data_IF_101372608808
#
_entry.id   IF_101372608808
#
_cell.length_a   1.000
_cell.length_b   1.000
_cell.length_c   1.000
_cell.angle_alpha   90.00
_cell.angle_beta   90.00
_cell.angle_gamma   90.00
#
_symmetry.space_group_name_H-M   'P 1'
#
loop_
_entity.id
_entity.type
_entity.pdbx_description
1 polymer ?
#
# COMPACT_ATOMS: atom_id res chain seq x y z
N UNK A 1 -20.24 62.09 -60.08
CA UNK A 1 -19.02 61.35 -61.16
C UNK A 1 -19.38 59.77 -61.67
N UNK A 2 -20.58 59.68 -62.89
CA UNK A 2 -20.74 58.14 -63.80
C UNK A 2 -19.54 57.46 -63.59
N UNK A 3 -20.62 55.76 -63.71
CA UNK A 3 -20.63 54.93 -64.65
C UNK A 3 -19.34 53.91 -64.80
N UNK A 4 -19.76 52.73 -64.50
CA UNK A 4 -20.69 51.97 -65.28
C UNK A 4 -21.15 50.51 -64.69
N UNK A 5 -21.98 49.43 -65.22
CA UNK A 5 -22.46 48.64 -65.10
C UNK A 5 -21.68 47.40 -66.10
N UNK A 6 -21.49 46.72 -65.27
CA UNK A 6 -20.77 45.57 -66.56
C UNK A 6 -21.69 43.94 -65.95
N UNK A 7 -22.40 43.44 -67.18
CA UNK A 7 -23.15 42.21 -67.21
C UNK A 7 -22.34 40.96 -66.82
N UNK A 8 -22.65 39.88 -66.31
CA UNK A 8 -21.92 38.62 -66.39
C UNK A 8 -23.74 37.22 -66.30
N UNK A 9 -23.66 36.54 -67.25
CA UNK A 9 -25.00 36.04 -67.62
C UNK A 9 -24.71 34.60 -66.91
N UNK A 10 -26.20 34.49 -66.95
CA UNK A 10 -26.84 32.87 -67.08
C UNK A 10 -26.01 31.28 -67.13
N UNK A 11 -26.04 31.01 -66.24
CA UNK A 11 -26.12 29.49 -66.61
C UNK A 11 -26.97 29.06 -65.26
N UNK A 12 -28.53 28.25 -66.28
CA UNK A 12 -28.88 27.08 -65.14
C UNK A 12 -28.29 25.74 -64.76
N UNK A 13 -28.62 25.74 -63.38
CA UNK A 13 -28.17 23.81 -63.16
C UNK A 13 -29.61 23.71 -63.05
N UNK A 14 -30.39 22.47 -62.71
CA UNK A 14 -30.99 22.11 -62.40
C UNK A 14 -30.82 21.39 -60.86
N UNK A 15 -32.27 21.77 -59.78
CA UNK A 15 -32.19 21.01 -58.56
C UNK A 15 -32.54 19.64 -58.76
N UNK A 16 -31.68 18.81 -58.07
CA UNK A 16 -32.01 17.36 -58.16
C UNK A 16 -31.59 17.10 -56.51
N UNK A 17 -32.58 16.89 -55.74
CA UNK A 17 -32.90 16.45 -54.53
C UNK A 17 -32.79 15.25 -54.07
N UNK A 18 -31.22 14.66 -53.88
CA UNK A 18 -31.29 13.34 -52.60
C UNK A 18 -30.98 13.44 -51.75
N UNK A 19 -32.29 13.12 -51.46
CA UNK A 19 -32.08 13.13 -49.49
C UNK A 19 -31.88 11.63 -49.09
N UNK A 20 -30.74 11.50 -48.61
CA UNK A 20 -29.98 10.67 -47.71
C UNK A 20 -29.74 11.34 -47.02
N UNK A 21 -30.51 10.54 -45.76
CA UNK A 21 -30.78 10.21 -44.40
C UNK A 21 -30.64 9.34 -43.96
N UNK A 22 -28.71 8.75 -43.99
CA UNK A 22 -28.27 8.38 -43.43
C UNK A 22 -28.29 8.14 -41.83
N UNK A 23 -29.15 7.99 -41.29
CA UNK A 23 -29.29 7.59 -39.56
C UNK A 23 -27.93 6.55 -39.69
N UNK A 24 -27.06 7.13 -39.27
CA UNK A 24 -26.25 5.89 -38.78
C UNK A 24 -26.65 5.87 -37.10
N UNK A 25 -27.52 4.90 -37.09
CA UNK A 25 -27.85 4.04 -35.75
C UNK A 25 -26.61 4.09 -34.90
N UNK A 26 -25.45 4.63 -34.61
CA UNK A 26 -24.42 4.64 -33.56
C UNK A 26 -25.73 4.03 -32.05
N UNK A 27 -25.49 2.81 -31.85
CA UNK A 27 -25.96 2.55 -30.83
C UNK A 27 -25.74 3.49 -29.90
N UNK A 28 -26.88 3.77 -28.67
CA UNK A 28 -26.52 4.83 -27.48
C UNK A 28 -25.73 4.07 -26.55
N UNK A 29 -24.41 4.56 -26.48
CA UNK A 29 -23.17 4.40 -25.43
C UNK A 29 -23.87 4.52 -24.06
N UNK A 30 -23.58 3.25 -23.42
CA UNK A 30 -24.51 3.16 -22.30
C UNK A 30 -23.44 4.44 -21.44
N UNK A 31 -23.70 5.26 -21.34
CA UNK A 31 -23.24 6.68 -20.21
C UNK A 31 -23.33 6.32 -18.62
N UNK A 32 -23.91 5.10 -18.65
CA UNK A 32 -24.44 5.30 -17.01
C UNK A 32 -23.42 4.13 -16.27
N UNK A 33 -22.48 3.00 -17.33
CA UNK A 33 -21.34 2.10 -16.40
C UNK A 33 -20.12 3.32 -16.35
N UNK A 34 -19.72 3.58 -15.09
CA UNK A 34 -18.04 3.95 -14.83
C UNK A 34 -17.84 3.35 -14.10
N UNK A 35 -16.39 2.96 -14.94
CA UNK A 35 -15.15 2.19 -14.28
C UNK A 35 -14.95 2.71 -13.44
N UNK A 36 -14.03 1.94 -12.11
CA UNK A 36 -13.33 2.08 -11.00
C UNK A 36 -11.86 2.11 -11.27
N UNK A 37 -10.78 3.54 -11.54
CA UNK A 37 -9.31 2.82 -11.57
C UNK A 37 -9.03 3.62 -10.48
N UNK A 38 -7.86 3.18 -9.94
CA UNK A 38 -7.25 3.03 -8.54
C UNK A 38 -5.91 3.91 -8.73
N UNK A 39 -5.63 4.47 -7.69
CA UNK A 39 -4.34 4.94 -7.71
C UNK A 39 -3.98 5.06 -6.30
N UNK A 40 -2.64 4.20 -5.84
CA UNK A 40 -2.27 3.87 -4.76
C UNK A 40 -1.02 4.22 -4.21
N UNK A 41 -1.34 5.45 -3.14
CA UNK A 41 0.02 6.42 -2.63
C UNK A 41 0.16 5.89 -1.37
N UNK A 42 1.41 6.63 -1.02
CA UNK A 42 1.68 6.55 0.41
C UNK A 42 1.23 7.67 1.25
N UNK A 43 0.09 7.75 2.36
CA UNK A 43 -0.47 9.00 2.82
C UNK A 43 0.73 9.63 3.37
N UNK A 44 1.85 8.93 3.35
CA UNK A 44 2.76 9.96 4.72
C UNK A 44 4.28 9.93 3.96
N UNK A 45 4.48 9.87 2.73
CA UNK A 45 5.47 10.53 1.89
C UNK A 45 6.25 12.17 2.19
N UNK A 46 6.02 12.48 3.58
CA UNK A 46 6.81 13.39 4.22
C UNK A 46 8.01 13.03 4.73
N UNK A 47 9.62 13.15 4.43
CA UNK A 47 10.69 12.81 4.71
C UNK A 47 10.80 13.33 6.33
N UNK A 48 9.93 14.51 6.51
CA UNK A 48 10.48 14.99 7.77
C UNK A 48 9.69 13.96 9.38
N UNK A 49 9.33 13.06 9.02
CA UNK A 49 8.42 12.46 9.77
C UNK A 49 9.09 11.18 10.12
N UNK A 50 9.07 10.16 11.31
CA UNK A 50 10.34 9.39 11.78
C UNK A 50 8.78 7.92 11.63
N UNK A 51 9.10 7.20 10.13
CA UNK A 51 8.02 6.87 10.00
C UNK A 51 8.60 5.20 9.62
N UNK A 52 7.19 3.80 9.41
CA UNK A 52 8.10 2.91 9.05
C UNK A 52 8.52 3.24 7.26
N UNK A 53 8.85 2.60 7.00
CA UNK A 53 9.90 2.87 5.35
C UNK A 53 10.59 1.25 5.16
N UNK A 54 10.47 1.59 3.79
CA UNK A 54 11.37 0.05 3.09
C UNK A 54 12.55 0.54 2.46
N UNK A 55 12.68 2.38 2.25
CA UNK A 55 13.93 2.44 1.55
C UNK A 55 15.33 3.53 2.59
N UNK A 56 16.18 3.48 2.15
CA UNK A 56 17.14 4.20 3.08
C UNK A 56 17.10 5.55 3.56
N UNK A 57 15.73 6.36 2.84
CA UNK A 57 15.69 7.25 3.09
C UNK A 57 14.41 8.13 3.61
N UNK A 58 13.33 6.40 4.29
CA UNK A 58 12.76 6.61 4.94
C UNK A 58 11.36 6.63 4.30
N UNK A 59 11.43 6.31 2.79
CA UNK A 59 10.45 6.46 1.97
C UNK A 59 9.87 4.82 1.49
N UNK A 60 8.77 4.40 0.84
CA UNK A 60 8.09 3.44 0.56
C UNK A 60 7.56 3.32 -1.32
N UNK A 61 7.97 3.11 -1.89
CA UNK A 61 7.31 2.57 -3.11
C UNK A 61 7.07 1.36 -3.54
N UNK A 62 5.83 0.75 -4.52
CA UNK A 62 5.41 0.05 -4.95
C UNK A 62 6.23 -0.58 -5.88
N UNK A 63 6.82 -2.10 -6.10
CA UNK A 63 7.50 -2.26 -6.80
C UNK A 63 6.37 -3.46 -7.91
N UNK A 64 7.27 -3.62 -9.35
CA UNK A 64 5.92 -4.29 -10.06
C UNK A 64 6.01 -5.76 -9.81
N UNK A 65 4.94 -6.46 -9.76
CA UNK A 65 4.61 -7.34 -9.45
C UNK A 65 3.72 -7.49 -7.92
N UNK A 66 3.82 -6.45 -7.10
CA UNK A 66 3.15 -6.09 -5.91
C UNK A 66 1.45 -6.41 -6.26
N UNK A 67 0.71 -6.86 -4.85
CA UNK A 67 -0.58 -7.03 -4.91
C UNK A 67 -1.11 -6.60 -3.54
N UNK A 68 -2.44 -6.01 -4.05
CA UNK A 68 -3.17 -5.59 -2.66
C UNK A 68 -4.85 -6.20 -2.63
N UNK A 69 -4.94 -6.62 -1.56
CA UNK A 69 -6.38 -7.60 -1.90
C UNK A 69 -7.11 -5.86 -1.89
N UNK A 70 -8.50 -5.83 -2.33
CA UNK A 70 -9.43 -4.73 -2.19
C UNK A 70 -11.04 -4.98 -1.93
N UNK A 71 -11.32 -4.39 -0.60
CA UNK A 71 -12.86 -4.96 -0.67
C UNK A 71 -13.37 -3.16 -0.68
N UNK A 72 -14.96 -3.43 -1.12
CA UNK A 72 -15.95 -2.48 -1.91
C UNK A 72 -17.21 -2.61 -1.22
N UNK A 73 -17.31 -1.89 -0.19
CA UNK A 73 -18.71 -1.79 0.67
C UNK A 73 -19.82 -0.82 -0.63
N UNK A 74 -21.06 -1.23 -0.31
CA UNK A 74 -21.97 -0.45 -1.03
C UNK A 74 -22.67 0.41 0.21
N UNK A 75 -23.37 1.53 -0.28
CA UNK A 75 -23.75 2.66 0.69
C UNK A 75 -23.63 2.49 2.06
N UNK A 76 -24.27 2.81 3.38
CA UNK A 76 -23.62 2.56 4.39
C UNK A 76 -23.84 1.37 5.36
N UNK A 77 -23.32 0.48 4.90
CA UNK A 77 -23.32 -0.90 5.49
C UNK A 77 -21.60 -1.00 5.71
N UNK A 78 -21.55 -1.72 6.72
CA UNK A 78 -20.27 -2.58 7.39
C UNK A 78 -19.43 -3.00 6.81
N UNK A 79 -18.26 -3.28 6.37
CA UNK A 79 -16.98 -3.98 5.84
C UNK A 79 -17.67 -5.43 6.51
N UNK A 80 -17.39 -6.48 5.69
CA UNK A 80 -18.14 -7.55 5.88
C UNK A 80 -16.96 -8.85 5.23
N UNK A 81 -16.77 -10.22 5.92
CA UNK A 81 -16.34 -11.12 5.24
C UNK A 81 -16.65 -11.41 3.95
N UNK A 82 -18.02 -11.42 3.44
CA UNK A 82 -18.54 -11.69 1.80
C UNK A 82 -19.68 -10.73 1.89
N UNK A 83 -20.09 -10.85 0.43
CA UNK A 83 -21.57 -10.07 0.56
C UNK A 83 -21.10 -8.89 0.06
N UNK A 84 -20.13 -8.32 0.39
CA UNK A 84 -19.69 -6.71 -0.13
C UNK A 84 -19.99 -6.62 -1.62
N UNK A 85 -20.32 -5.18 -2.18
CA UNK A 85 -19.80 -4.87 -3.73
C UNK A 85 -19.26 -5.52 -4.51
N UNK A 86 -17.51 -6.11 -3.66
CA UNK A 86 -16.60 -6.52 -3.86
C UNK A 86 -16.24 -7.12 -3.02
N UNK A 87 -15.68 -8.23 -2.91
CA UNK A 87 -14.40 -8.82 -2.08
C UNK A 87 -13.55 -9.12 -2.27
N UNK A 88 -12.19 -9.18 -1.80
CA UNK A 88 -11.08 -9.28 -1.75
C UNK A 88 -10.50 -9.47 -2.86
N UNK A 89 -10.75 -8.62 -3.88
CA UNK A 89 -10.24 -8.51 -5.44
C UNK A 89 -8.63 -8.22 -5.27
N UNK A 90 -7.59 -9.16 -6.40
CA UNK A 90 -6.27 -8.31 -6.35
C UNK A 90 -6.40 -7.59 -7.42
N UNK A 91 -5.38 -6.52 -6.54
CA UNK A 91 -4.83 -5.65 -7.59
C UNK A 91 -3.46 -5.59 -8.28
N UNK A 92 -3.02 -5.92 -9.26
CA UNK A 92 -1.23 -6.15 -9.21
C UNK A 92 -0.95 -4.65 -9.94
N UNK A 93 0.28 -4.32 -9.49
CA UNK A 93 1.38 -3.40 -9.64
C UNK A 93 1.72 -3.40 -10.68
N UNK A 94 1.94 -2.63 -11.77
CA UNK A 94 2.62 -2.62 -13.39
C UNK A 94 3.17 -1.72 -13.45
N UNK A 95 3.88 -1.10 -12.28
CA UNK A 95 5.16 -0.31 -12.46
C UNK A 95 4.41 1.30 -13.13
N UNK A 96 3.22 1.72 -12.77
CA UNK A 96 2.31 2.83 -13.09
C UNK A 96 1.03 2.95 -12.80
N UNK A 97 0.69 2.06 -12.69
CA UNK A 97 -0.97 1.53 -12.57
C UNK A 97 -1.66 0.08 -12.09
N UNK A 98 -2.59 0.22 -11.49
CA UNK A 98 -2.51 -0.65 -10.67
C UNK A 98 -3.78 -1.33 -11.71
N UNK A 99 -3.81 -3.37 -12.13
CA UNK A 99 -4.59 -3.87 -12.88
C UNK A 99 -5.62 -4.80 -12.20
N UNK A 100 -6.85 -4.28 -12.25
CA UNK A 100 -7.62 -5.84 -11.37
C UNK A 100 -7.86 -6.96 -12.74
N UNK A 101 -8.09 -8.24 -11.66
CA UNK A 101 -8.49 -9.25 -12.72
C UNK A 101 -9.56 -9.20 -13.44
N UNK A 102 -10.36 -8.04 -13.22
CA UNK A 102 -11.76 -7.79 -14.01
C UNK A 102 -12.02 -6.57 -13.49
N UNK A 103 -12.54 -5.80 -14.49
CA UNK A 103 -12.93 -4.19 -14.59
C UNK A 103 -13.96 -4.24 -13.24
N UNK A 104 -13.92 -3.34 -12.60
CA UNK A 104 -15.30 -2.55 -11.01
C UNK A 104 -15.83 -1.74 -11.95
N UNK A 105 -16.78 -1.51 -11.25
CA UNK A 105 -17.45 -0.21 -11.84
C UNK A 105 -18.54 0.15 -10.16
N UNK A 106 -18.83 1.29 -10.65
CA UNK A 106 -19.80 2.72 -9.80
C UNK A 106 -21.12 1.67 -9.53
N UNK A 107 -21.69 1.68 -8.83
CA UNK A 107 -23.70 1.39 -8.70
C UNK A 107 -24.43 2.46 -9.69
N UNK A 108 -25.05 2.36 -10.58
CA UNK A 108 -26.33 2.88 -10.74
C UNK A 108 -26.87 3.59 -10.33
N UNK A 109 -27.48 3.22 -9.27
CA UNK A 109 -28.55 3.43 -8.11
C UNK A 109 -27.78 4.68 -7.55
N UNK A 110 -26.79 5.50 -8.03
CA UNK A 110 -26.06 7.19 -7.20
C UNK A 110 -25.60 6.92 -5.68
N UNK A 111 -25.88 5.17 -4.95
CA UNK A 111 -25.09 4.71 -3.70
C UNK A 111 -23.49 5.04 -3.71
N UNK A 112 -22.79 5.48 -2.61
CA UNK A 112 -21.79 5.42 -2.52
C UNK A 112 -20.80 4.45 -2.41
N UNK A 113 -19.83 4.33 -2.30
CA UNK A 113 -18.39 3.37 -2.21
C UNK A 113 -17.45 3.77 -0.97
N UNK A 114 -16.85 2.72 -0.09
CA UNK A 114 -16.20 2.65 1.07
C UNK A 114 -14.89 1.60 0.47
N UNK A 115 -13.66 1.74 0.51
CA UNK A 115 -12.78 1.37 0.18
C UNK A 115 -11.96 0.69 1.17
N UNK A 116 -11.51 -0.41 1.38
CA UNK A 116 -10.85 -1.06 2.18
C UNK A 116 -9.70 -1.90 1.74
N UNK A 117 -8.39 -1.38 1.39
CA UNK A 117 -7.42 -2.05 0.32
C UNK A 117 -6.26 -2.31 1.43
N UNK A 118 -5.71 -3.37 1.32
CA UNK A 118 -4.07 -3.96 2.04
C UNK A 118 -3.39 -4.85 1.41
N UNK A 119 -1.92 -4.55 1.81
CA UNK A 119 -0.81 -5.33 1.13
C UNK A 119 -0.13 -6.14 2.13
N UNK A 120 0.45 -7.26 2.16
CA UNK A 120 -0.34 -7.85 0.68
C UNK A 120 -0.85 -8.60 0.73
N UNK A 121 -1.39 -8.86 -0.75
CA UNK A 121 -2.30 -9.60 -0.62
C UNK A 121 -2.29 -11.09 -0.32
N UNK A 122 -3.50 -11.92 0.17
CA UNK A 122 -3.72 -13.03 0.58
C UNK A 122 -4.98 -13.52 -0.08
N UNK A 123 -5.31 -14.36 -1.09
CA UNK A 123 -6.34 -14.43 -1.58
C UNK A 123 -6.72 -15.83 -0.63
N UNK A 124 -6.41 -16.38 0.56
CA UNK A 124 -6.68 -16.77 1.43
C UNK A 124 -7.94 -16.47 2.87
N UNK A 125 -7.76 -14.42 2.71
CA UNK A 125 -8.08 -14.18 3.71
C UNK A 125 -9.91 -14.09 3.76
N UNK A 126 -10.17 -14.40 4.67
CA UNK A 126 -11.48 -15.06 4.74
C UNK A 126 -12.38 -14.21 5.60
N UNK A 127 -11.83 -13.21 6.37
CA UNK A 127 -12.33 -11.94 7.51
C UNK A 127 -11.71 -11.06 7.49
N UNK A 128 -12.20 -9.76 7.01
CA UNK A 128 -10.89 -8.66 6.86
C UNK A 128 -11.21 -7.52 8.17
N UNK A 129 -12.29 -8.21 8.80
CA UNK A 129 -12.24 -8.07 10.28
C UNK A 129 -11.55 -8.23 11.57
N UNK A 130 -10.96 -9.85 10.96
CA UNK A 130 -10.10 -10.30 12.31
C UNK A 130 -9.47 -11.05 11.50
N UNK A 131 -8.29 -10.55 10.45
CA UNK A 131 -7.23 -11.24 9.62
C UNK A 131 -6.05 -11.81 10.71
N UNK A 132 -5.90 -12.94 10.81
CA UNK A 132 -4.77 -13.29 11.62
C UNK A 132 -3.50 -13.20 10.37
N UNK A 133 -2.59 -12.69 11.24
CA UNK A 133 -1.06 -12.22 10.62
C UNK A 133 -0.19 -12.79 11.54
N UNK A 134 1.09 -12.81 10.94
CA UNK A 134 2.26 -13.09 11.50
C UNK A 134 3.62 -12.90 10.67
N UNK A 135 3.67 -12.10 11.39
CA UNK A 135 5.65 -11.27 11.51
C UNK A 135 6.22 -12.13 10.63
N UNK A 136 7.37 -12.33 9.95
CA UNK A 136 8.28 -13.37 9.63
C UNK A 136 9.30 -13.10 10.84
N UNK A 137 9.60 -13.99 11.12
CA UNK A 137 11.29 -14.32 12.37
C UNK A 137 12.06 -13.91 11.58
N UNK A 138 12.38 -14.29 10.35
CA UNK A 138 13.26 -14.41 9.37
C UNK A 138 13.19 -13.17 8.45
N UNK A 139 13.79 -11.63 9.04
CA UNK A 139 13.68 -10.68 8.54
C UNK A 139 14.84 -10.08 6.91
N UNK A 140 16.18 -11.32 7.66
CA UNK A 140 17.10 -10.91 7.15
C UNK A 140 17.43 -11.76 5.62
N UNK A 141 17.17 -12.69 5.70
CA UNK A 141 17.15 -13.52 3.98
C UNK A 141 16.78 -13.27 3.17
N UNK A 142 17.23 -13.75 1.89
CA UNK A 142 16.34 -13.11 0.50
C UNK A 142 16.99 -11.34 0.41
N UNK A 143 17.59 -10.82 0.92
CA UNK A 143 18.42 -9.52 1.35
C UNK A 143 17.33 -8.67 1.21
N UNK A 144 16.07 -9.04 1.82
CA UNK A 144 15.18 -8.47 2.76
C UNK A 144 14.12 -8.47 2.12
N UNK A 145 13.67 -9.52 1.26
CA UNK A 145 12.43 -9.52 0.56
C UNK A 145 11.00 -10.16 1.61
N UNK A 146 11.86 -10.93 2.81
CA UNK A 146 10.96 -11.09 3.78
C UNK A 146 10.64 -9.87 4.89
N UNK A 147 10.88 -8.67 4.97
CA UNK A 147 10.85 -7.87 5.65
C UNK A 147 10.11 -7.12 4.18
N UNK A 148 10.16 -6.54 3.37
CA UNK A 148 9.28 -5.59 2.42
C UNK A 148 8.06 -6.16 2.30
N UNK A 149 8.12 -7.66 1.81
CA UNK A 149 6.76 -8.20 1.35
C UNK A 149 5.85 -8.65 2.43
N UNK A 150 6.30 -8.50 3.89
CA UNK A 150 5.36 -8.64 4.87
C UNK A 150 5.38 -7.06 5.51
N UNK A 151 5.90 -6.39 5.03
CA UNK A 151 5.30 -4.90 5.59
C UNK A 151 4.10 -4.34 5.43
N UNK A 152 2.71 -4.64 6.38
CA UNK A 152 1.31 -4.63 6.55
C UNK A 152 0.97 -3.48 5.81
N UNK A 153 0.02 -3.13 4.78
CA UNK A 153 0.00 -1.91 4.65
C UNK A 153 -1.78 -1.87 4.56
N UNK A 154 -2.23 -0.69 5.11
CA UNK A 154 -4.10 -0.37 4.56
C UNK A 154 -4.11 0.67 3.88
N UNK A 155 -5.33 0.45 3.61
CA UNK A 155 -5.91 1.88 2.84
C UNK A 155 -7.39 2.26 3.40
N UNK A 156 -8.02 3.47 3.41
CA UNK A 156 -8.89 3.17 3.83
C UNK A 156 -9.50 4.52 3.18
N UNK A 157 -10.90 4.78 2.51
CA UNK A 157 -11.46 6.01 1.59
C UNK A 157 -13.24 5.66 2.01
N UNK A 158 -14.14 6.43 2.78
CA UNK A 158 -15.62 5.86 2.75
C UNK A 158 -15.97 7.43 1.66
N UNK A 159 -17.47 7.07 1.66
CA UNK A 159 -18.48 7.36 0.77
C UNK A 159 -18.13 8.11 -0.23
N UNK A 160 -16.98 7.28 -1.21
CA UNK A 160 -16.72 7.91 -2.26
C UNK A 160 -18.04 8.02 -3.46
N UNK A 161 -18.48 8.99 -3.68
CA UNK A 161 -19.64 9.03 -5.32
C UNK A 161 -18.60 8.80 -6.70
N UNK A 162 -19.18 7.96 -7.19
CA UNK A 162 -19.33 7.84 -8.74
C UNK A 162 -18.73 9.27 -9.10
N UNK A 163 -17.30 8.99 -10.19
CA UNK A 163 -16.40 10.09 -10.53
C UNK A 163 -15.81 9.87 -12.00
N UNK A 164 -15.39 10.06 -12.88
CA UNK A 164 -14.38 9.73 -13.83
C UNK A 164 -13.10 10.32 -12.99
N UNK A 165 -12.90 10.47 -12.03
CA UNK A 165 -11.77 10.33 -11.38
C UNK A 165 -11.13 9.00 -11.03
N UNK A 166 -9.63 8.99 -10.60
CA UNK A 166 -9.06 7.87 -10.07
C UNK A 166 -9.51 7.96 -8.62
N UNK A 167 -10.00 6.34 -7.83
CA UNK A 167 -9.93 6.47 -6.46
C UNK A 167 -8.70 6.10 -6.25
N UNK A 168 -8.22 7.42 -5.43
CA UNK A 168 -6.22 7.56 -5.02
C UNK A 168 -6.75 7.14 -3.21
N UNK A 169 -6.36 5.62 -3.18
CA UNK A 169 -5.73 5.19 -1.61
C UNK A 169 -5.14 5.52 -1.23
N UNK A 170 -5.15 6.04 0.36
CA UNK A 170 -3.75 6.49 0.65
C UNK A 170 -3.27 5.43 1.79
N UNK A 171 -2.56 4.57 1.13
CA UNK A 171 -1.82 3.54 2.12
C UNK A 171 -0.96 3.86 3.36
N UNK A 172 -1.47 3.58 4.22
CA UNK A 172 -0.45 3.77 5.64
C UNK A 172 0.08 2.15 6.30
N UNK A 173 1.56 2.04 6.76
CA UNK A 173 2.62 1.12 7.44
C UNK A 173 1.51 0.49 9.01
N UNK A 174 1.03 -0.81 8.86
CA UNK A 174 0.11 -1.21 9.73
C UNK A 174 1.00 -1.74 10.87
N UNK A 175 2.76 -1.96 10.51
CA UNK A 175 3.43 -2.39 11.70
C UNK A 175 4.49 -1.44 12.73
N UNK A 176 5.12 -1.40 13.47
CA UNK A 176 5.96 -0.79 14.01
C UNK A 176 7.22 -1.37 13.60
N UNK A 177 8.26 -0.06 13.16
CA UNK A 177 9.67 -0.33 12.78
C UNK A 177 10.51 -0.49 14.20
N UNK A 178 11.62 -0.85 14.65
CA UNK A 178 12.37 -0.76 14.96
C UNK A 178 13.82 -0.96 14.01
N UNK A 179 14.62 0.08 14.55
CA UNK A 179 15.78 0.24 14.15
C UNK A 179 16.98 0.20 14.89
N UNK A 180 17.96 -0.56 14.62
CA UNK A 180 19.40 -0.67 15.80
C UNK A 180 20.59 0.14 14.96
N UNK A 181 20.96 1.03 15.46
CA UNK A 181 22.76 1.39 14.72
C UNK A 181 23.99 0.94 15.47
N UNK A 182 24.82 0.11 14.71
CA UNK A 182 25.65 -0.31 16.04
C UNK A 182 26.86 0.10 15.18
N UNK A 183 28.10 0.74 15.62
CA UNK A 183 28.92 1.50 15.51
C UNK A 183 30.21 -0.04 16.08
N UNK A 184 30.92 -0.34 15.28
CA UNK A 184 32.03 -1.45 15.11
C UNK A 184 33.01 -1.41 14.41
N UNK A 185 34.63 -1.55 14.69
CA UNK A 185 35.36 -0.49 14.18
C UNK A 185 35.76 -1.66 13.18
N UNK A 186 35.36 -2.91 13.29
CA UNK A 186 35.73 -3.99 12.00
C UNK A 186 34.39 -4.09 10.92
N UNK A 187 34.83 -4.62 9.69
CA UNK A 187 34.72 -4.29 8.31
C UNK A 187 33.20 -5.27 8.00
N UNK A 188 33.21 -6.20 8.57
CA UNK A 188 32.19 -7.26 8.97
C UNK A 188 30.85 -7.06 9.21
N UNK A 189 29.58 -6.63 9.34
CA UNK A 189 28.32 -6.23 10.35
C UNK A 189 28.02 -7.53 10.57
N UNK A 190 27.66 -7.81 12.20
CA UNK A 190 27.31 -8.59 12.62
C UNK A 190 25.44 -9.01 12.39
N UNK A 191 25.60 -10.63 12.11
CA UNK A 191 23.68 -11.04 12.59
C UNK A 191 23.37 -10.05 13.89
N UNK A 192 22.17 -9.46 13.97
CA UNK A 192 21.06 -8.94 14.91
C UNK A 192 19.69 -10.16 15.23
N UNK A 193 19.63 -10.22 16.12
CA UNK A 193 18.42 -10.88 16.78
C UNK A 193 17.71 -9.58 18.02
N UNK A 194 16.02 -9.55 17.62
CA UNK A 194 15.94 -9.14 18.61
C UNK A 194 14.53 -9.97 19.16
N UNK A 195 15.05 -10.11 20.18
CA UNK A 195 14.37 -10.70 21.21
C UNK A 195 12.50 -10.70 21.71
N UNK A 196 12.03 -11.70 22.55
CA UNK A 196 10.87 -11.45 22.96
C UNK A 196 10.09 -10.99 22.28
N UNK A 197 9.63 -10.72 21.00
CA UNK A 197 8.70 -10.14 20.30
C UNK A 197 7.13 -11.12 20.00
N UNK A 198 6.67 -10.46 19.98
CA UNK A 198 5.26 -10.91 20.00
C UNK A 198 4.82 -10.90 18.54
N UNK A 199 5.06 -11.74 17.60
CA UNK A 199 5.05 -11.65 16.11
C UNK A 199 3.23 -12.21 15.58
N UNK A 200 2.61 -12.59 16.60
CA UNK A 200 1.62 -13.06 16.04
C UNK A 200 0.53 -12.12 15.95
N UNK A 201 -0.46 -11.40 15.15
CA UNK A 201 -1.32 -10.22 15.62
C UNK A 201 -2.41 -10.47 15.06
N UNK A 202 -3.89 -9.88 15.24
CA UNK A 202 -4.96 -9.78 14.01
C UNK A 202 -4.97 -8.51 13.72
N UNK A 203 -5.72 -8.70 12.80
CA UNK A 203 -5.84 -7.05 11.77
C UNK A 203 -7.05 -6.74 11.56
N UNK A 204 -7.81 -5.76 11.85
CA UNK A 204 -9.15 -5.26 11.46
C UNK A 204 -9.16 -4.11 10.23
N UNK A 205 -9.40 -4.41 9.31
CA UNK A 205 -9.05 -3.45 8.32
C UNK A 205 -10.43 -2.32 8.33
N UNK A 206 -11.48 -2.65 8.61
CA UNK A 206 -12.75 -1.69 9.05
C UNK A 206 -12.15 -0.67 9.86
N UNK A 207 -11.89 -0.36 11.11
CA UNK A 207 -11.40 0.44 12.27
C UNK A 207 -9.50 0.96 12.04
N UNK A 208 -8.98 -0.01 10.85
CA UNK A 208 -7.33 -0.08 10.89
C UNK A 208 -6.67 0.12 12.20
N UNK A 209 -7.11 -1.30 13.10
CA UNK A 209 -6.15 -1.35 14.40
C UNK A 209 -5.68 -2.71 14.00
N UNK A 210 -4.90 -3.26 14.90
CA UNK A 210 -3.67 -4.29 15.42
C UNK A 210 -3.92 -4.75 16.87
N UNK A 211 -4.13 -5.96 17.32
CA UNK A 211 -4.14 -6.52 18.02
C UNK A 211 -3.53 -7.61 18.20
N UNK A 212 -2.41 -6.92 18.93
CA UNK A 212 -1.05 -8.28 19.45
C UNK A 212 -1.84 -9.88 20.08
N UNK A 213 -1.04 -10.46 19.91
CA UNK A 213 -1.72 -12.67 19.69
C UNK A 213 -0.39 -12.08 21.07
N UNK A 214 0.29 -13.53 21.13
CA UNK A 214 0.46 -13.73 22.58
C UNK A 214 1.71 -14.56 22.27
N UNK A 215 2.47 -15.06 20.84
CA UNK A 215 3.16 -15.60 20.37
C UNK A 215 4.22 -15.38 20.46
N UNK A 216 5.83 -15.07 21.38
CA UNK A 216 6.93 -14.84 21.59
C UNK A 216 8.10 -15.17 20.64
N UNK A 217 8.82 -14.90 19.99
CA UNK A 217 9.65 -15.20 19.09
C UNK A 217 11.30 -14.27 18.94
N UNK A 218 12.22 -14.92 18.09
CA UNK A 218 13.34 -13.85 17.94
C UNK A 218 13.28 -13.61 16.58
N UNK A 219 13.26 -12.31 16.54
CA UNK A 219 13.80 -11.88 15.04
C UNK A 219 14.79 -11.45 14.23
N UNK A 220 15.82 -12.40 13.68
CA UNK A 220 16.40 -11.88 12.84
C UNK A 220 16.66 -10.63 12.13
N UNK A 221 16.72 -9.58 12.37
CA UNK A 221 16.91 -8.22 11.70
C UNK A 221 17.37 -8.01 10.11
N UNK A 222 16.70 -7.68 9.50
CA UNK A 222 17.18 -6.42 8.31
C UNK A 222 19.03 -6.09 8.18
N UNK A 223 19.57 -6.47 7.57
CA UNK A 223 20.51 -5.60 7.25
C UNK A 223 20.21 -4.47 6.21
N UNK A 224 20.31 -3.73 6.80
CA UNK A 224 19.49 -1.91 5.95
C UNK A 224 20.87 -1.74 5.12
N UNK A 225 22.20 -0.83 6.15
CA UNK A 225 22.81 0.12 5.20
C UNK A 225 24.17 0.13 6.04
N UNK A 226 25.10 0.70 5.44
CA UNK A 226 26.35 0.78 6.50
C UNK A 226 27.19 2.39 6.14
N UNK A 227 27.10 2.60 7.32
CA UNK A 227 27.62 4.34 6.86
C UNK A 227 28.83 4.68 8.55
N UNK A 228 29.82 4.88 7.64
CA UNK A 228 30.92 5.36 8.23
C UNK A 228 31.45 4.10 9.72
N UNK A 229 31.40 2.88 9.35
CA UNK A 229 31.34 1.84 10.35
C UNK A 229 29.97 1.33 11.03
N UNK A 230 29.13 1.91 10.78
CA UNK A 230 27.77 2.17 11.66
C UNK A 230 26.71 1.74 10.67
N UNK A 231 26.71 0.20 11.46
CA UNK A 231 26.01 -0.70 10.94
C UNK A 231 24.02 -0.98 11.22
N UNK A 232 23.31 -0.48 10.19
CA UNK A 232 21.65 -0.43 10.60
C UNK A 232 21.42 -1.59 10.40
N UNK A 233 20.31 -1.94 10.85
CA UNK A 233 19.73 -3.06 11.34
C UNK A 233 18.17 -2.55 11.29
N UNK A 234 17.00 -3.18 10.97
CA UNK A 234 15.60 -2.91 10.63
C UNK A 234 14.89 -4.09 10.93
N UNK A 235 13.80 -4.31 11.98
CA UNK A 235 12.90 -5.08 11.91
C UNK A 235 11.37 -4.63 12.07
N UNK A 236 10.80 -4.97 11.25
CA UNK A 236 8.78 -5.33 11.55
C UNK A 236 8.43 -5.69 12.60
N UNK A 237 7.41 -5.48 13.50
CA UNK A 237 6.98 -6.23 14.74
C UNK A 237 5.32 -5.45 14.80
N UNK A 238 4.33 -6.14 15.29
CA UNK A 238 2.86 -5.34 15.25
C UNK A 238 3.12 -4.55 16.42
N UNK A 239 2.11 -3.60 16.68
CA UNK A 239 2.32 -2.82 17.50
C UNK A 239 2.38 -3.28 19.13
N UNK A 240 2.89 -2.85 20.00
CA UNK A 240 3.20 -3.67 21.46
C UNK A 240 4.32 -3.15 21.96
N UNK A 241 3.78 -3.36 23.68
CA UNK A 241 4.76 -3.02 24.28
C UNK A 241 5.58 -3.82 24.89
N UNK A 242 7.11 -3.56 25.05
CA UNK A 242 8.22 -4.88 25.12
C UNK A 242 9.98 -3.89 25.51
N UNK A 243 10.50 -4.72 26.16
CA UNK A 243 11.33 -4.33 26.11
C UNK A 243 12.33 -4.85 24.85
N UNK A 244 13.31 -3.56 24.79
CA UNK A 244 13.67 -3.63 23.36
C UNK A 244 15.16 -4.44 23.95
N UNK A 245 15.61 -5.45 23.57
CA UNK A 245 16.45 -6.59 24.09
C UNK A 245 17.37 -7.20 22.82
N UNK A 246 18.70 -6.52 21.62
CA UNK A 246 19.49 -7.08 20.93
C UNK A 246 20.22 -8.15 21.55
N UNK A 247 20.47 -9.30 20.54
CA UNK A 247 21.17 -10.17 20.50
C UNK A 247 22.39 -9.92 19.10
N UNK A 248 23.60 -9.99 19.21
CA UNK A 248 24.31 -9.90 18.45
C UNK A 248 25.57 -11.24 18.15
N UNK A 249 25.96 -11.69 17.31
CA UNK A 249 27.07 -12.81 17.68
C UNK A 249 28.24 -12.11 16.83
N UNK A 250 29.31 -12.41 17.21
CA UNK A 250 30.55 -12.08 17.17
C UNK A 250 32.00 -12.70 17.27
N UNK A 251 32.99 -13.41 16.67
CA UNK A 251 34.08 -14.09 17.13
C UNK A 251 33.24 -15.30 17.96
N UNK A 252 32.46 -16.03 17.83
CA UNK A 252 31.60 -17.08 18.46
C UNK A 252 30.86 -16.61 19.65
N UNK A 253 31.03 -15.32 20.26
CA UNK A 253 30.76 -14.74 21.59
C UNK A 253 29.36 -13.82 20.83
N UNK A 254 28.53 -14.00 22.08
CA UNK A 254 27.03 -13.39 21.92
C UNK A 254 27.59 -12.39 22.93
N UNK A 255 26.76 -11.19 22.36
CA UNK A 255 26.18 -9.76 23.15
C UNK A 255 25.24 -9.47 22.97
N UNK A 256 24.50 -9.03 24.43
CA UNK A 256 23.23 -8.99 24.50
C UNK A 256 23.05 -7.20 25.31
N UNK A 257 22.48 -6.42 24.95
CA UNK A 257 21.87 -5.13 24.97
C UNK A 257 20.51 -5.21 25.16
N UNK A 258 20.46 -4.27 26.51
CA UNK A 258 19.44 -3.67 26.64
C UNK A 258 18.63 -2.03 26.44
N UNK A 259 18.56 -1.74 25.58
CA UNK A 259 18.86 0.00 25.46
C UNK A 259 17.06 0.57 25.87
N UNK A 260 16.35 0.26 26.55
CA UNK A 260 15.34 0.12 26.81
C UNK A 260 13.89 -0.68 27.06
N UNK A 261 13.56 -0.52 28.51
CA UNK A 261 12.65 -1.75 29.07
C UNK A 261 11.05 -0.84 28.62
N UNK A 262 9.88 -1.67 28.76
CA UNK A 262 8.39 -1.07 28.62
C UNK A 262 8.60 -0.30 27.58
N UNK A 263 9.28 0.05 26.33
CA UNK A 263 8.58 0.95 25.08
C UNK A 263 7.61 0.34 24.77
N UNK A 264 5.95 1.36 24.16
CA UNK A 264 5.33 1.14 23.27
C UNK A 264 5.77 1.27 22.08
N UNK A 265 5.43 0.82 21.47
CA UNK A 265 5.61 0.83 19.67
C UNK A 265 4.37 0.89 19.02
N UNK A 266 4.34 1.31 18.44
CA UNK A 266 3.07 1.72 17.62
C UNK A 266 2.81 1.70 16.08
N UNK A 267 1.56 1.87 15.59
CA UNK A 267 1.54 1.18 13.75
C UNK A 267 2.07 2.20 13.35
N UNK A 268 3.30 2.22 11.99
CA UNK A 268 3.31 3.18 11.36
C UNK A 268 4.46 4.39 12.10
N UNK A 269 4.89 3.65 13.38
CA UNK A 269 5.92 4.66 13.71
C UNK A 269 7.44 3.68 13.91
N UNK A 270 8.58 4.83 14.19
CA UNK A 270 9.92 3.97 14.46
C UNK A 270 10.57 4.28 15.66
N UNK A 271 10.88 3.37 15.87
CA UNK A 271 12.09 3.05 17.57
C UNK A 271 13.10 3.10 16.79
N UNK A 272 14.04 3.82 17.09
CA UNK A 272 15.55 4.23 16.99
C UNK A 272 16.46 4.00 17.96
N UNK A 273 17.49 2.74 17.75
CA UNK A 273 18.37 2.62 19.10
C UNK A 273 19.92 2.82 18.17
N UNK A 274 21.24 3.25 19.16
CA UNK A 274 21.75 3.23 19.10
C UNK A 274 22.95 2.40 19.93
N UNK A 275 23.70 1.61 19.85
CA UNK A 275 24.65 1.16 20.49
C UNK A 275 25.83 0.93 19.70
N UNK A 276 27.42 1.18 20.79
CA UNK A 276 28.38 0.71 20.37
C UNK A 276 28.97 -0.32 20.93
N UNK A 277 29.67 -1.76 20.26
CA UNK A 277 29.85 -2.41 20.52
C UNK A 277 30.72 -2.40 21.81
N UNK A 278 30.85 -3.34 22.68
CA UNK A 278 31.71 -3.13 24.22
C UNK A 278 33.09 -3.65 23.61
#
# INVERSE_FOLDING_TARGET
MNIQRILYILAALPLVWLAGCDKNDELPVDTTSQEIVFDMLFADDDPSTTKVATATDFTSSWETGDKVGVYIVKGNGGLKASGNWVDNMALTYGGGAWTASTSLYYPNDGDKLSFYAYYPYDAGMTNPNAYAFNVPIDQASNSGEYYKKNDFLWAKLENVSKSDNSVVLPFSHALAMIQIAIYDNESTPPAVNLLNVITDCTINLADQSITPGSTKNTIQMWRRHTINLTFFRWALVPPQTMDIRFVWTKNSRNYTVTPATNVTLTSGNIKKYTTTQP
#
